data_IF_424918599828
#
_entry.id   IF_424918599828
#
_cell.length_a   1.000
_cell.length_b   1.000
_cell.length_c   1.000
_cell.angle_alpha   90.00
_cell.angle_beta   90.00
_cell.angle_gamma   90.00
#
_symmetry.space_group_name_H-M   'P 1'
#
loop_
_entity.id
_entity.type
_entity.pdbx_description
1 polymer ?
#
# COMPACT_ATOMS: atom_id res chain seq x y z
N UNK A 1 -24.79 -17.28 -9.83
CA UNK A 1 -23.51 -16.40 -8.66
C UNK A 1 -22.14 -15.95 -9.34
N UNK A 2 -22.21 -15.05 -9.69
CA UNK A 2 -20.58 -14.72 -10.46
C UNK A 2 -19.12 -14.92 -9.30
N UNK A 3 -18.54 -16.24 -9.91
CA UNK A 3 -17.79 -16.63 -9.26
C UNK A 3 -16.43 -15.56 -9.41
N UNK A 4 -16.59 -15.24 -10.51
CA UNK A 4 -15.36 -14.18 -11.09
C UNK A 4 -15.36 -13.27 -9.81
N UNK A 5 -16.05 -12.38 -10.14
CA UNK A 5 -16.67 -11.29 -8.69
C UNK A 5 -16.09 -11.29 -7.18
N UNK A 6 -16.37 -12.82 -6.74
CA UNK A 6 -16.08 -13.02 -5.48
C UNK A 6 -14.67 -13.43 -5.30
N UNK A 7 -13.80 -14.45 -6.62
CA UNK A 7 -12.93 -14.28 -6.24
C UNK A 7 -11.84 -12.61 -6.31
N UNK A 8 -12.25 -12.00 -7.41
CA UNK A 8 -11.33 -11.23 -7.21
C UNK A 8 -11.47 -10.08 -5.68
N UNK A 9 -12.92 -10.23 -5.42
CA UNK A 9 -12.88 -9.18 -4.04
C UNK A 9 -12.11 -9.80 -2.80
N UNK A 10 -12.07 -11.24 -2.95
CA UNK A 10 -11.43 -11.83 -1.97
C UNK A 10 -9.87 -11.54 -1.99
N UNK A 11 -9.15 -11.70 -3.47
CA UNK A 11 -7.71 -10.96 -3.51
C UNK A 11 -7.51 -9.56 -3.32
N UNK A 12 -8.66 -8.56 -3.27
CA UNK A 12 -8.34 -7.59 -3.05
C UNK A 12 -8.29 -7.61 -1.73
N UNK A 13 -9.25 -8.04 -0.66
CA UNK A 13 -8.80 -8.08 0.42
C UNK A 13 -7.47 -9.11 1.19
N UNK A 14 -6.98 -9.94 0.74
CA UNK A 14 -5.37 -10.27 1.07
C UNK A 14 -4.91 -9.28 0.61
N UNK A 15 -4.74 -8.70 -0.50
CA UNK A 15 -3.81 -8.09 -1.06
C UNK A 15 -3.86 -6.83 -0.06
N UNK A 16 -4.68 -5.95 0.06
CA UNK A 16 -4.98 -4.58 1.16
C UNK A 16 -4.53 -5.16 2.68
N UNK A 17 -4.73 -6.79 3.07
CA UNK A 17 -4.03 -6.94 4.29
C UNK A 17 -2.63 -7.24 4.31
N UNK A 18 -2.60 -7.59 3.08
CA UNK A 18 -0.49 -7.59 3.18
C UNK A 18 0.12 -6.17 3.26
N UNK A 19 -0.79 -5.18 2.17
CA UNK A 19 -0.01 -3.86 1.66
C UNK A 19 -0.42 -3.25 3.46
N UNK A 20 -1.70 -3.20 4.45
CA UNK A 20 -1.92 -2.61 5.80
C UNK A 20 -0.37 -2.96 6.47
N UNK A 21 0.25 -4.34 6.16
CA UNK A 21 1.16 -4.79 7.45
C UNK A 21 2.78 -4.41 6.75
N UNK A 22 2.93 -4.05 5.36
CA UNK A 22 4.04 -3.56 5.24
C UNK A 22 3.93 -1.81 5.44
N UNK A 23 2.98 -1.28 5.40
CA UNK A 23 2.31 0.05 5.63
C UNK A 23 2.77 0.03 7.63
N UNK A 24 2.18 -0.75 8.21
CA UNK A 24 2.67 -0.78 9.57
C UNK A 24 4.25 -0.93 10.25
N UNK A 25 4.73 -1.90 9.31
CA UNK A 25 6.00 -2.37 9.34
C UNK A 25 7.19 -1.27 9.42
N UNK A 26 6.49 -0.53 7.97
CA UNK A 26 7.22 0.79 7.49
C UNK A 26 7.08 1.61 8.69
N UNK A 27 6.08 2.32 8.97
CA UNK A 27 5.86 3.12 10.09
C UNK A 27 6.19 2.64 11.46
N UNK A 28 6.41 1.19 12.11
CA UNK A 28 7.04 1.01 13.20
C UNK A 28 8.52 1.29 12.99
N UNK A 29 9.22 1.10 11.73
CA UNK A 29 10.67 1.22 11.90
C UNK A 29 11.18 2.50 11.53
N UNK A 30 10.18 3.54 10.58
CA UNK A 30 10.53 4.68 11.36
C UNK A 30 10.38 5.45 12.69
N UNK A 31 9.79 4.82 13.69
CA UNK A 31 9.96 5.31 14.64
C UNK A 31 10.95 4.83 15.32
N UNK A 32 12.31 3.89 15.14
CA UNK A 32 13.33 4.05 16.01
C UNK A 32 14.64 4.81 15.72
N UNK A 33 15.30 5.06 16.53
CA UNK A 33 16.85 5.70 16.89
C UNK A 33 17.01 5.52 15.68
N UNK A 34 17.71 4.00 15.59
CA UNK A 34 18.27 3.45 14.37
C UNK A 34 17.50 2.64 13.94
N UNK A 35 17.43 3.47 12.10
CA UNK A 35 16.93 2.53 11.10
C UNK A 35 17.47 1.80 10.12
N UNK A 36 16.76 0.65 10.19
CA UNK A 36 17.39 -0.44 9.25
C UNK A 36 17.49 0.23 8.30
N UNK A 37 17.85 0.55 7.37
CA UNK A 37 17.72 1.15 5.87
C UNK A 37 17.72 -0.10 4.69
N UNK A 38 18.15 -1.03 4.84
CA UNK A 38 18.36 -2.11 4.01
C UNK A 38 16.75 -2.82 4.21
N UNK A 39 16.26 -2.71 5.25
CA UNK A 39 14.61 -3.45 5.84
C UNK A 39 13.66 -2.52 5.33
N UNK A 40 14.09 -0.67 5.11
CA UNK A 40 13.22 0.02 4.91
C UNK A 40 13.27 -0.10 3.24
N UNK A 41 14.10 -0.41 2.53
CA UNK A 41 14.35 -0.29 0.93
C UNK A 41 13.24 -1.47 1.03
N UNK A 42 13.74 -2.87 1.15
CA UNK A 42 12.79 -3.81 1.02
C UNK A 42 11.16 -3.80 1.12
N UNK A 43 11.08 -3.30 2.37
CA UNK A 43 9.88 -2.96 2.36
C UNK A 43 8.99 -1.75 0.93
N UNK A 44 10.02 -0.79 0.97
CA UNK A 44 9.28 0.61 -0.43
C UNK A 44 9.27 -0.99 -0.78
N UNK A 45 10.15 -1.53 -1.90
CA UNK A 45 9.92 -2.46 -3.39
C UNK A 45 8.74 -3.09 -3.00
N UNK A 46 8.62 -4.58 -1.60
CA UNK A 46 7.04 -4.94 -1.48
C UNK A 46 5.98 -3.74 -1.62
N UNK A 47 5.62 -2.54 -0.70
CA UNK A 47 4.59 -1.69 -1.18
C UNK A 47 4.76 -1.41 -2.49
N UNK A 48 5.86 -0.88 -3.37
CA UNK A 48 5.36 -1.22 -4.76
C UNK A 48 4.88 -1.80 -5.40
N UNK A 49 5.22 -3.29 -5.27
CA UNK A 49 4.44 -4.20 -5.69
C UNK A 49 3.11 -4.40 -5.52
N UNK A 50 2.35 -4.35 -4.70
CA UNK A 50 1.64 -4.93 -3.55
C UNK A 50 0.56 -4.07 -4.00
N UNK A 51 1.31 -2.56 -3.63
CA UNK A 51 0.15 -1.38 -4.22
C UNK A 51 0.06 -1.33 -5.58
N UNK A 52 0.52 -1.79 -6.35
CA UNK A 52 0.23 -1.33 -7.61
C UNK A 52 -0.94 -2.63 -8.03
N UNK A 53 -0.45 -3.76 -7.79
CA UNK A 53 -1.87 -5.26 -7.56
C UNK A 53 -3.16 -4.58 -7.15
N UNK A 54 -3.01 -3.81 -5.90
CA UNK A 54 -4.09 -3.72 -5.25
C UNK A 54 -5.09 -2.57 -6.24
N UNK A 55 -4.22 -1.83 -6.81
CA UNK A 55 -4.93 -0.82 -7.90
C UNK A 55 -5.21 -1.52 -8.86
N UNK A 56 -4.36 -2.54 -9.38
CA UNK A 56 -5.49 -2.94 -10.67
C UNK A 56 -6.35 -3.80 -10.34
N UNK A 57 -6.46 -4.46 -8.95
CA UNK A 57 -7.95 -5.14 -8.26
C UNK A 57 -9.13 -4.39 -8.29
N UNK A 58 -8.68 -3.24 -7.58
CA UNK A 58 -9.44 -2.16 -7.72
C UNK A 58 -10.53 -1.59 -8.84
N UNK A 59 -9.84 -1.51 -9.58
CA UNK A 59 -9.72 -1.39 -11.44
C UNK A 59 -10.56 -2.57 -11.83
N UNK A 60 -9.95 -3.65 -11.67
CA UNK A 60 -11.06 -5.14 -12.03
C UNK A 60 -12.71 -5.13 -11.40
N UNK A 61 -12.19 -4.24 -10.09
CA UNK A 61 -13.35 -4.23 -9.22
C UNK A 61 -14.56 -3.34 -9.63
N UNK A 62 -14.70 -2.51 -10.04
CA UNK A 62 -14.90 -1.35 -10.58
C UNK A 62 -16.31 -1.99 -11.84
N UNK A 63 -15.95 -2.77 -12.45
CA UNK A 63 -16.97 -3.06 -13.26
C UNK A 63 -17.98 -4.07 -12.67
N UNK A 64 -18.12 -4.42 -11.39
CA UNK A 64 -19.00 -5.24 -10.38
C UNK A 64 -19.51 -4.45 -9.47
N UNK A 65 -19.30 -2.78 -9.01
CA UNK A 65 -19.70 -2.32 -8.56
C UNK A 65 -21.37 -1.40 -9.36
N UNK A 66 -22.26 -1.75 -7.98
CA UNK A 66 -23.06 -1.14 -8.19
C UNK A 66 -23.18 0.36 -8.39
N UNK A 67 -24.05 1.41 -8.89
CA UNK A 67 -24.51 2.63 -8.76
C UNK A 67 -24.29 2.97 -7.07
N UNK A 68 -24.94 2.55 -6.49
CA UNK A 68 -25.73 2.67 -4.95
C UNK A 68 -24.41 2.44 -4.09
N UNK A 69 -23.82 1.75 -4.47
CA UNK A 69 -22.28 1.74 -3.85
C UNK A 69 -21.00 2.26 -4.17
N UNK A 70 -21.01 3.19 -5.63
CA UNK A 70 -19.47 3.50 -6.07
C UNK A 70 -19.40 4.61 -5.60
N UNK A 71 -20.16 5.80 -4.71
CA UNK A 71 -18.85 6.80 -4.45
C UNK A 71 -18.78 6.45 -2.52
N UNK A 72 -18.82 5.56 -1.92
CA UNK A 72 -18.58 4.80 -0.91
C UNK A 72 -17.40 3.80 -1.32
N UNK A 73 -17.45 2.91 -2.02
CA UNK A 73 -16.40 2.54 -2.68
C UNK A 73 -15.03 3.48 -3.23
N UNK A 74 -15.39 4.62 -4.21
CA UNK A 74 -14.50 5.08 -4.49
C UNK A 74 -13.93 5.93 -3.37
N UNK A 75 -14.54 6.52 -2.82
CA UNK A 75 -14.36 6.84 -1.36
C UNK A 75 -12.79 6.21 -0.57
N UNK A 76 -13.31 5.20 0.10
CA UNK A 76 -12.69 3.92 0.51
C UNK A 76 -11.45 3.94 -0.12
N UNK A 77 -11.13 3.77 -1.45
CA UNK A 77 -9.65 3.43 -2.13
C UNK A 77 -9.16 4.54 -2.22
N UNK A 78 -9.86 5.79 -2.20
CA UNK A 78 -8.94 6.94 -1.97
C UNK A 78 -8.64 7.58 -1.07
N UNK A 79 -9.01 7.50 0.10
CA UNK A 79 -8.37 7.68 1.61
C UNK A 79 -7.22 6.51 1.67
N UNK A 80 -7.51 5.40 1.81
CA UNK A 80 -6.62 4.13 1.76
C UNK A 80 -5.50 3.98 0.77
N UNK A 81 -5.61 4.81 -0.72
CA UNK A 81 -4.49 5.34 -1.61
C UNK A 81 -3.88 6.63 -0.82
N UNK A 82 -4.56 7.33 -0.18
CA UNK A 82 -3.26 8.79 0.13
C UNK A 82 -2.68 7.90 1.51
N UNK A 83 -3.25 7.24 2.39
CA UNK A 83 -2.32 6.27 3.51
C UNK A 83 -1.35 5.77 2.70
N UNK A 84 -1.10 4.91 1.60
CA UNK A 84 0.19 4.71 0.52
C UNK A 84 1.16 5.49 0.51
N UNK A 85 0.54 6.28 0.20
CA UNK A 85 1.37 7.37 -0.53
C UNK A 85 2.08 8.36 0.49
N UNK A 86 1.72 8.22 2.04
CA UNK A 86 1.84 9.00 2.69
C UNK A 86 2.54 8.18 3.41
N UNK A 87 2.68 6.96 3.66
CA UNK A 87 3.84 6.13 4.46
C UNK A 87 5.19 5.64 2.84
N UNK A 88 4.70 5.48 1.87
CA UNK A 88 5.58 5.46 0.83
C UNK A 88 6.60 6.94 0.85
N UNK A 89 5.96 7.88 0.92
CA UNK A 89 7.04 9.28 0.96
C UNK A 89 7.69 9.19 2.05
N UNK A 90 7.25 8.95 3.32
CA UNK A 90 7.89 9.45 4.28
C UNK A 90 9.30 8.39 4.69
N UNK A 91 9.03 6.85 4.56
CA UNK A 91 9.92 6.05 3.93
C UNK A 91 10.83 6.61 2.79
N UNK A 92 10.47 6.97 1.58
CA UNK A 92 11.69 7.18 0.90
C UNK A 92 12.45 8.29 1.45
N UNK A 93 11.96 9.54 2.32
CA UNK A 93 12.14 10.66 2.44
C UNK A 93 13.76 10.13 3.57
N UNK A 94 12.91 9.24 4.61
CA UNK A 94 13.91 8.42 5.65
C UNK A 94 15.39 8.31 4.92
N UNK A 95 15.30 6.88 4.10
CA UNK A 95 16.13 6.28 3.16
C UNK A 95 17.17 7.32 2.69
N UNK A 96 16.45 8.26 2.01
CA UNK A 96 17.44 9.17 1.18
C UNK A 96 18.36 9.96 1.89
N UNK A 97 17.89 10.16 3.39
CA UNK A 97 18.26 10.76 4.70
C UNK A 97 19.47 10.34 4.89
N UNK A 98 19.74 8.88 5.50
CA UNK A 98 20.42 8.45 5.46
C UNK A 98 21.74 7.59 4.75
N UNK A 99 21.44 7.74 3.28
CA UNK A 99 22.25 7.15 2.52
C UNK A 99 23.37 8.76 2.13
N UNK A 100 22.30 9.63 2.44
CA UNK A 100 23.37 11.16 2.52
C UNK A 100 24.33 11.35 3.66
N UNK A 101 23.89 10.46 4.53
CA UNK A 101 24.62 10.67 5.71
C UNK A 101 25.71 10.03 5.84
N UNK A 102 25.94 8.72 5.16
CA UNK A 102 27.23 8.07 5.22
C UNK A 102 28.19 7.97 3.93
N UNK A 103 27.88 9.35 3.24
CA UNK A 103 28.93 9.44 2.03
C UNK A 103 29.75 11.36 2.51
N UNK A 104 29.33 11.62 3.87
CA UNK A 104 29.96 12.78 4.41
C UNK A 104 30.48 12.11 5.69
#
# INVERSE_FOLDING_TARGET
MDDKSGRLKKKRGVTRTSVTKICKAIETELTKTDVNVDALEEMLEQLAVESSELKNLDSQIEEFVSDDKLEKEVKEVAEYTQKIITWKFRATKKYANEQKMLIL
#
